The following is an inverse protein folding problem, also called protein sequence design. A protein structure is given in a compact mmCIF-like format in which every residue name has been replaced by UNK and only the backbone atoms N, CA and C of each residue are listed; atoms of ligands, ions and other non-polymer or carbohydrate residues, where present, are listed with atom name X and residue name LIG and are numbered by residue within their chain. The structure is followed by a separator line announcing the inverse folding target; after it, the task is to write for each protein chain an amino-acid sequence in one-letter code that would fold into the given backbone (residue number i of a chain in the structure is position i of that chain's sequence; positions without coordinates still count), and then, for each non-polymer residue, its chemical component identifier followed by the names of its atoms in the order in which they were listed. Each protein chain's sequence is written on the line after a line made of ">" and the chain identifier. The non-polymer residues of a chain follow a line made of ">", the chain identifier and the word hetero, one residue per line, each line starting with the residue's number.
data_IF_139363199145
#
_entry.id   IF_139363199145
#
_cell.length_a   1.000
_cell.length_b   1.000
_cell.length_c   1.000
_cell.angle_alpha   90.00
_cell.angle_beta   90.00
_cell.angle_gamma   90.00
#
_symmetry.space_group_name_H-M   'P 1'
#
loop_
_entity.id
_entity.type
_entity.pdbx_description
1 polymer ?
#
# COMPACT_ATOMS: atom_id res chain seq x y z
N UNK A 1 -1.64 31.67 0.04
CA UNK A 1 -2.90 30.80 -0.71
C UNK A 1 -3.14 29.42 -0.26
N UNK A 2 -1.66 28.49 -0.27
CA UNK A 2 -1.53 27.40 -0.11
C UNK A 2 -1.95 26.69 1.20
N UNK A 3 -1.53 27.67 2.49
CA UNK A 3 -1.57 27.03 3.97
C UNK A 3 -3.10 27.54 4.22
N UNK A 4 -4.19 28.04 3.17
CA UNK A 4 -5.50 27.42 4.23
C UNK A 4 -5.97 26.71 3.99
N UNK A 5 -5.81 26.46 2.24
CA UNK A 5 -6.41 25.12 1.04
C UNK A 5 -5.64 24.09 2.35
N UNK A 6 -4.37 24.14 2.65
CA UNK A 6 -4.13 22.61 2.89
C UNK A 6 -4.46 22.63 4.44
N UNK A 7 -5.04 23.43 5.38
CA UNK A 7 -5.19 23.64 6.43
C UNK A 7 -6.86 23.03 6.29
N UNK A 8 -7.58 23.29 5.67
CA UNK A 8 -9.11 22.44 5.25
C UNK A 8 -8.82 21.04 5.12
N UNK A 9 -7.72 20.51 4.31
CA UNK A 9 -7.56 19.05 4.08
C UNK A 9 -7.01 18.31 5.48
N UNK A 10 -6.79 18.93 6.97
CA UNK A 10 -6.22 18.30 7.43
C UNK A 10 -7.85 18.11 8.41
N UNK A 11 -8.79 18.58 8.28
CA UNK A 11 -10.66 18.03 9.17
C UNK A 11 -10.51 16.42 8.46
N UNK A 12 -10.81 15.48 9.78
CA UNK A 12 -10.82 14.36 9.54
C UNK A 12 -12.54 13.71 10.39
N UNK A 13 -12.85 14.95 10.71
CA UNK A 13 -14.35 15.17 11.14
C UNK A 13 -15.63 14.23 10.77
N UNK A 14 -15.06 14.30 9.26
CA UNK A 14 -15.96 13.79 8.19
C UNK A 14 -16.13 11.98 7.82
N UNK A 15 -14.81 11.90 8.64
CA UNK A 15 -14.27 9.91 7.76
C UNK A 15 -15.53 9.51 8.99
N UNK A 16 -16.10 7.96 7.88
CA UNK A 16 -16.62 7.21 8.64
C UNK A 16 -15.59 6.16 9.05
N UNK A 17 -15.37 5.60 10.32
CA UNK A 17 -14.87 4.76 10.95
C UNK A 17 -14.98 3.69 10.89
N UNK A 18 -16.44 3.15 10.09
CA UNK A 18 -17.19 1.75 9.63
C UNK A 18 -16.96 1.55 8.51
N UNK A 19 -15.94 2.89 7.73
CA UNK A 19 -15.12 2.34 6.84
C UNK A 19 -14.35 2.31 6.25
N UNK A 20 -13.03 1.36 6.31
CA UNK A 20 -11.55 1.30 6.06
C UNK A 20 -11.25 1.81 4.88
N UNK A 21 -11.81 1.88 3.74
CA UNK A 21 -11.39 2.64 2.74
C UNK A 21 -11.03 4.43 2.86
N UNK A 22 -12.09 4.88 3.55
CA UNK A 22 -12.27 5.94 3.83
C UNK A 22 -10.70 6.54 4.66
N UNK A 23 -11.03 5.60 5.90
CA UNK A 23 -9.50 5.69 7.03
C UNK A 23 -7.97 5.62 5.92
N UNK A 24 -8.49 4.44 5.10
CA UNK A 24 -7.05 4.46 4.23
C UNK A 24 -6.97 5.66 3.00
N UNK A 25 -7.81 6.14 2.64
CA UNK A 25 -7.80 7.68 2.18
C UNK A 25 -7.12 8.56 2.35
N UNK A 26 -7.55 8.99 3.76
CA UNK A 26 -7.07 9.84 4.64
C UNK A 26 -5.83 9.61 5.14
N UNK A 27 -5.64 8.36 5.30
CA UNK A 27 -3.95 8.14 5.93
C UNK A 27 -3.29 8.47 4.77
N UNK A 28 -3.62 8.03 3.30
CA UNK A 28 -3.00 8.49 2.02
C UNK A 28 -2.40 9.89 1.63
N UNK A 29 -3.44 10.46 2.02
CA UNK A 29 -3.71 12.05 1.84
C UNK A 29 -2.55 12.73 2.73
N UNK A 30 -2.55 12.17 3.96
CA UNK A 30 -1.69 12.68 5.15
C UNK A 30 -0.52 12.34 5.24
N UNK A 31 0.35 11.10 4.37
CA UNK A 31 1.41 10.89 3.34
C UNK A 31 1.54 11.62 2.39
N UNK A 32 1.06 11.97 1.83
CA UNK A 32 1.08 12.86 0.55
C UNK A 32 1.09 14.35 1.14
N UNK A 33 0.86 14.96 1.79
CA UNK A 33 0.68 15.98 2.63
C UNK A 33 1.80 16.26 3.31
N UNK A 34 2.82 15.33 3.90
CA UNK A 34 4.01 15.40 4.95
C UNK A 34 4.92 15.06 3.61
N UNK A 35 5.01 14.45 2.63
CA UNK A 35 5.89 14.45 1.21
C UNK A 35 6.01 15.81 1.13
N UNK A 36 5.01 16.41 0.75
CA UNK A 36 5.05 17.92 0.55
C UNK A 36 5.86 18.77 1.30
N UNK A 37 6.03 18.45 2.99
CA UNK A 37 6.23 19.05 3.80
C UNK A 37 7.58 18.62 4.31
N UNK A 38 8.36 19.60 4.97
CA UNK A 38 9.71 19.62 5.56
C UNK A 38 9.81 18.30 6.61
N UNK A 39 8.65 17.77 7.01
CA UNK A 39 8.65 16.89 8.02
C UNK A 39 9.60 15.59 7.79
N UNK A 40 9.89 14.82 6.59
CA UNK A 40 10.32 14.29 6.17
C UNK A 40 12.08 14.48 6.03
N UNK A 41 12.58 15.44 6.05
CA UNK A 41 13.73 16.04 6.31
C UNK A 41 14.22 16.35 7.77
N UNK A 42 15.29 15.98 8.38
CA UNK A 42 15.19 15.95 9.43
C UNK A 42 16.40 17.39 9.53
N UNK A 43 17.16 17.91 8.53
CA UNK A 43 17.46 19.52 8.67
C UNK A 43 16.71 20.46 8.54
N UNK A 44 15.64 20.35 7.65
CA UNK A 44 15.07 21.28 7.18
C UNK A 44 13.98 22.26 8.66
N UNK A 45 14.34 23.59 8.75
CA UNK A 45 13.57 24.42 9.15
C UNK A 45 12.12 24.53 9.50
N UNK A 46 12.01 23.98 10.92
CA UNK A 46 10.43 23.38 11.06
C UNK A 46 9.68 25.15 11.03
N UNK A 47 8.41 24.67 9.75
CA UNK A 47 7.39 26.04 9.40
C UNK A 47 6.37 26.00 10.53
N UNK A 48 5.38 26.87 9.86
CA UNK A 48 4.57 26.46 10.71
C UNK A 48 3.32 25.63 10.33
N UNK A 49 3.57 25.43 9.19
CA UNK A 49 2.39 24.19 8.28
C UNK A 49 3.00 23.00 8.73
N UNK A 50 4.22 22.52 8.99
CA UNK A 50 5.10 21.61 9.78
C UNK A 50 4.20 21.18 10.62
N UNK A 51 4.36 21.57 11.65
CA UNK A 51 4.02 21.92 13.00
C UNK A 51 2.13 21.68 13.46
N UNK A 52 1.22 22.18 12.35
CA UNK A 52 0.48 22.07 12.40
C UNK A 52 0.12 20.41 12.11
N UNK A 53 1.02 20.32 10.75
CA UNK A 53 0.49 18.76 10.31
C UNK A 53 0.54 17.61 11.08
N UNK A 54 1.74 18.25 11.80
CA UNK A 54 2.61 16.90 13.00
C UNK A 54 1.70 16.99 13.83
N UNK A 55 0.91 18.21 14.33
CA UNK A 55 0.02 17.92 15.44
C UNK A 55 -1.57 16.84 15.19
N UNK A 56 -2.08 17.53 13.75
CA UNK A 56 -2.98 17.24 13.12
C UNK A 56 -2.73 15.26 13.42
N UNK A 57 -1.77 14.62 12.76
CA UNK A 57 -1.31 13.52 12.71
C UNK A 57 -1.36 13.05 13.98
N UNK A 58 -0.97 13.81 14.73
CA UNK A 58 -0.63 13.05 16.20
C UNK A 58 -2.22 12.33 16.87
N UNK A 59 -3.45 13.94 16.62
CA UNK A 59 -4.80 13.81 16.69
C UNK A 59 -5.29 12.52 16.05
N UNK A 60 -4.88 12.43 14.89
CA UNK A 60 -5.44 11.25 13.95
C UNK A 60 -4.92 9.96 14.12
N UNK A 61 -3.52 9.47 14.81
CA UNK A 61 -3.46 8.30 15.00
C UNK A 61 -4.03 7.93 16.39
N UNK A 62 -4.29 9.13 17.74
CA UNK A 62 -5.67 8.67 18.28
C UNK A 62 -6.72 8.36 18.23
N UNK A 63 -7.17 9.15 16.91
CA UNK A 63 -8.74 8.62 16.97
C UNK A 63 -8.62 7.72 16.57
N UNK A 64 -8.17 7.37 15.40
CA UNK A 64 -7.83 5.62 14.84
C UNK A 64 -7.37 4.45 15.99
N UNK A 65 -6.78 5.14 17.28
CA UNK A 65 -6.48 3.67 18.13
C UNK A 65 -7.77 3.58 18.63
N UNK A 66 -8.53 4.98 19.30
CA UNK A 66 -10.06 4.96 19.90
C UNK A 66 -11.27 4.39 18.78
N UNK A 67 -11.31 4.48 17.65
CA UNK A 67 -12.30 4.15 16.72
C UNK A 67 -12.18 2.72 15.96
N UNK A 68 -10.93 2.08 15.57
CA UNK A 68 -10.69 1.07 14.71
C UNK A 68 -11.70 -0.05 14.95
N UNK A 69 -12.23 -0.31 16.43
CA UNK A 69 -13.09 -1.51 16.43
C UNK A 69 -14.71 -0.97 15.85
N UNK A 70 -14.61 -0.16 15.30
CA UNK A 70 -15.63 0.01 14.12
C UNK A 70 -15.48 -0.08 12.88
N UNK A 71 -14.50 -0.39 12.46
CA UNK A 71 -14.07 -0.78 11.16
C UNK A 71 -14.05 -2.34 11.09
N UNK A 72 -14.82 -2.98 10.14
CA UNK A 72 -15.82 -4.58 9.52
C UNK A 72 -14.38 -5.34 9.54
N UNK A 73 -13.98 -6.30 10.38
CA UNK A 73 -13.06 -6.93 10.26
C UNK A 73 -12.16 -7.47 9.32
N UNK A 74 -12.87 -7.31 7.92
CA UNK A 74 -12.46 -7.78 6.23
C UNK A 74 -11.87 -6.47 6.04
N UNK A 75 -11.78 -5.05 6.16
CA UNK A 75 -11.05 -4.16 6.06
C UNK A 75 -10.32 -3.45 6.93
N UNK A 76 -9.83 -3.99 7.86
CA UNK A 76 -9.12 -3.80 9.23
C UNK A 76 -7.93 -3.68 8.56
N UNK A 77 -6.89 -4.37 7.31
CA UNK A 77 -5.79 -4.37 7.25
C UNK A 77 -5.72 -3.06 6.13
N UNK A 78 -6.86 -2.94 5.11
CA UNK A 78 -6.56 -1.63 4.59
C UNK A 78 -6.75 -0.23 4.97
N UNK A 79 -7.88 -0.36 6.14
CA UNK A 79 -7.80 1.18 7.51
C UNK A 79 -6.48 1.66 7.83
N UNK A 80 -5.34 0.53 8.29
CA UNK A 80 -4.00 0.09 8.87
C UNK A 80 -3.00 0.56 7.75
N UNK A 81 -3.16 0.64 6.43
CA UNK A 81 -2.81 0.88 5.39
C UNK A 81 -1.74 2.09 5.76
N UNK A 82 -0.98 2.64 5.54
CA UNK A 82 0.11 3.42 5.69
C UNK A 82 0.46 4.01 7.41
N UNK A 83 -0.96 3.90 8.35
CA UNK A 83 -0.74 3.87 10.18
C UNK A 83 0.60 3.61 10.41
N UNK A 84 1.26 2.82 10.67
CA UNK A 84 2.58 2.82 11.31
C UNK A 84 3.94 3.28 10.73
N UNK A 85 3.65 4.04 9.20
CA UNK A 85 4.70 5.17 8.20
C UNK A 85 3.91 6.50 9.62
N UNK A 86 2.83 6.43 9.07
CA UNK A 86 2.64 8.06 10.24
C UNK A 86 2.83 8.46 11.67
N UNK A 87 2.88 7.30 11.80
CA UNK A 87 3.10 7.09 13.54
C UNK A 87 4.61 7.57 13.56
N UNK A 88 5.82 6.56 12.44
CA UNK A 88 7.02 6.71 12.90
C UNK A 88 7.36 8.62 12.11
N UNK A 89 6.68 8.99 11.05
CA UNK A 89 7.14 10.32 10.74
C UNK A 89 6.56 11.45 11.91
N UNK A 90 5.44 10.96 12.94
CA UNK A 90 4.98 11.83 14.13
C UNK A 90 5.57 12.00 15.14
N UNK A 91 5.90 10.97 15.53
CA UNK A 91 6.24 9.81 17.27
C UNK A 91 7.98 9.88 16.59
N UNK A 92 8.27 9.47 15.83
CA UNK A 92 9.54 9.09 15.27
C UNK A 92 9.89 7.51 16.09
N UNK A 93 8.84 6.62 16.63
CA UNK A 93 8.73 5.20 16.73
C UNK A 93 7.93 4.86 15.76
N UNK A 94 8.21 3.23 15.79
CA UNK A 94 7.48 1.97 15.50
C UNK A 94 6.12 2.59 16.00
N UNK A 95 4.37 2.16 15.05
CA UNK A 95 3.29 2.27 16.19
C UNK A 95 3.59 0.77 17.00
N UNK A 96 2.35 1.14 17.91
CA UNK A 96 2.04 0.06 18.62
C UNK A 96 1.95 -1.97 17.74
N UNK A 97 2.72 -2.73 18.28
CA UNK A 97 3.42 -4.27 17.60
C UNK A 97 1.81 -4.69 17.89
N UNK A 98 1.47 -4.60 19.44
CA UNK A 98 0.39 -4.86 20.17
C UNK A 98 -1.05 -4.22 19.30
N UNK A 99 -1.13 -3.05 19.03
CA UNK A 99 -2.49 -2.58 18.13
C UNK A 99 -2.49 -3.42 17.14
N UNK A 100 -1.36 -2.77 15.71
CA UNK A 100 -1.45 -3.36 14.35
C UNK A 100 -1.58 -5.27 14.68
N UNK A 101 -0.58 -5.73 15.25
CA UNK A 101 -0.58 -7.19 15.22
C UNK A 101 -1.74 -7.16 15.59
N UNK A 102 -2.64 -6.95 16.94
CA UNK A 102 -4.43 -7.44 17.55
C UNK A 102 -5.24 -7.70 16.24
N UNK A 103 -4.92 -6.62 14.91
CA UNK A 103 -6.11 -6.04 13.84
C UNK A 103 -5.78 -7.18 13.40
N UNK A 104 -4.78 -7.57 12.75
CA UNK A 104 -4.06 -8.35 11.74
C UNK A 104 -4.59 -10.27 12.39
N UNK A 105 -4.39 -10.21 13.73
CA UNK A 105 -4.73 -11.68 13.77
C UNK A 105 -6.36 -11.69 13.97
N UNK A 106 -7.42 -10.39 14.44
CA UNK A 106 -8.50 -10.60 14.32
C UNK A 106 -9.41 -11.42 12.44
N UNK A 107 -8.56 -10.22 11.71
CA UNK A 107 -8.68 -10.54 10.38
C UNK A 107 -7.89 -12.00 10.02
N UNK A 108 -6.75 -12.80 10.32
CA UNK A 108 -6.21 -13.72 10.13
C UNK A 108 -7.47 -14.35 10.61
N UNK A 109 -8.23 -14.59 11.74
CA UNK A 109 -8.71 -15.77 12.23
C UNK A 109 -10.09 -15.79 11.21
N UNK A 110 -10.79 -14.62 11.31
CA UNK A 110 -11.79 -14.94 10.62
C UNK A 110 -11.66 -15.04 9.24
N UNK A 111 -10.49 -14.96 8.28
CA UNK A 111 -10.45 -15.94 7.04
C UNK A 111 -10.18 -16.89 7.33
N UNK A 112 -9.25 -17.39 8.43
CA UNK A 112 -9.88 -18.99 8.63
C UNK A 112 -10.78 -19.54 8.93
N UNK A 113 -11.57 -19.20 9.56
CA UNK A 113 -13.19 -19.28 9.20
C UNK A 113 -13.98 -19.22 8.18
N UNK A 114 -13.52 -19.37 7.39
CA UNK A 114 -14.29 -19.06 5.97
C UNK A 114 -14.93 -17.59 5.59
N UNK A 115 -14.45 -16.19 6.12
CA UNK A 115 -14.33 -14.88 5.29
C UNK A 115 -13.78 -15.11 4.60
N UNK A 116 -14.59 -14.75 3.26
CA UNK A 116 -13.76 -14.90 1.77
C UNK A 116 -14.03 -13.39 1.59
N UNK A 117 -14.28 -12.45 2.22
CA UNK A 117 -14.50 -10.68 2.21
C UNK A 117 -13.05 -10.39 2.35
N UNK A 118 -12.05 -11.35 3.08
CA UNK A 118 -10.62 -10.69 3.67
C UNK A 118 -9.46 -11.04 2.26
N UNK A 119 -8.88 -10.31 1.05
CA UNK A 119 -8.23 -10.24 0.64
C UNK A 119 -6.83 -11.17 1.30
N UNK A 120 -6.90 -12.16 0.61
CA UNK A 120 -5.68 -13.38 0.75
C UNK A 120 -4.58 -12.46 0.26
N UNK A 121 -4.11 -11.17 -0.32
CA UNK A 121 -3.06 -10.68 -0.98
C UNK A 121 -2.54 -9.95 0.29
N UNK A 122 -3.42 -9.17 1.09
CA UNK A 122 -3.49 -8.17 1.84
C UNK A 122 -3.05 -9.02 3.36
N UNK A 123 -3.89 -9.71 4.02
CA UNK A 123 -3.58 -10.54 4.64
C UNK A 123 -1.86 -11.06 4.89
N UNK A 124 -2.03 -11.80 3.60
CA UNK A 124 -0.31 -12.11 3.47
C UNK A 124 0.66 -11.05 3.74
N UNK A 125 0.52 -10.13 3.12
CA UNK A 125 1.39 -9.12 3.25
C UNK A 125 1.67 -8.21 4.48
N UNK A 126 0.43 -8.55 5.29
CA UNK A 126 0.64 -7.83 6.81
C UNK A 126 1.08 -8.85 7.77
N UNK A 127 0.48 -10.28 7.35
CA UNK A 127 1.12 -11.23 8.03
C UNK A 127 3.09 -11.30 8.00
N UNK A 128 3.30 -11.23 6.63
CA UNK A 128 4.94 -11.11 5.82
C UNK A 128 5.37 -9.65 6.96
N UNK A 129 4.76 -8.71 6.71
CA UNK A 129 5.15 -7.85 7.08
C UNK A 129 5.69 -7.83 9.11
N UNK A 130 4.79 -8.58 9.82
CA UNK A 130 4.93 -9.03 10.90
C UNK A 130 5.92 -10.04 11.47
N UNK A 131 5.79 -10.85 10.39
CA UNK A 131 7.12 -12.17 10.63
C UNK A 131 8.55 -11.32 9.98
N UNK A 132 8.62 -10.36 9.67
CA UNK A 132 10.07 -9.79 9.06
C UNK A 132 10.37 -8.92 10.47
N UNK A 133 9.77 -8.26 11.07
CA UNK A 133 9.84 -7.37 12.42
C UNK A 133 9.79 -8.31 13.18
N UNK A 134 9.75 -9.66 13.21
CA UNK A 134 10.23 -10.60 14.49
C UNK A 134 8.89 -10.86 15.74
N UNK A 135 7.60 -10.71 15.59
CA UNK A 135 6.66 -10.65 16.04
C UNK A 135 5.60 -11.87 16.30
N UNK A 136 6.40 -12.53 17.70
CA UNK A 136 6.36 -13.54 18.36
C UNK A 136 4.86 -14.29 17.98
N UNK A 137 3.93 -13.86 18.02
CA UNK A 137 2.23 -13.84 17.39
C UNK A 137 1.36 -14.48 16.10
N UNK A 138 3.10 -13.98 15.16
CA UNK A 138 3.16 -14.66 14.08
C UNK A 138 3.38 -16.01 13.74
N UNK A 139 4.36 -16.62 14.14
CA UNK A 139 4.96 -17.66 14.15
C UNK A 139 4.61 -19.32 14.50
N UNK A 140 3.50 -19.19 14.55
CA UNK A 140 2.45 -20.61 14.42
C UNK A 140 1.78 -20.36 13.01
N UNK A 141 0.70 -20.90 13.30
CA UNK A 141 -0.84 -20.97 11.98
C UNK A 141 -0.54 -19.71 11.28
N UNK A 142 -0.09 -18.18 11.36
CA UNK A 142 -0.33 -17.13 10.38
C UNK A 142 1.16 -17.89 9.63
N UNK A 143 2.59 -18.17 9.65
CA UNK A 143 3.60 -18.28 9.14
C UNK A 143 3.22 -19.73 8.49
N UNK A 144 2.80 -21.01 8.91
CA UNK A 144 2.31 -21.77 8.42
C UNK A 144 1.42 -21.53 7.29
N UNK A 145 -0.06 -20.67 7.48
CA UNK A 145 -0.46 -19.86 6.08
C UNK A 145 0.25 -19.53 5.12
N UNK A 146 1.24 -18.51 5.29
CA UNK A 146 1.81 -17.56 4.55
C UNK A 146 2.78 -18.55 3.70
N UNK A 147 3.47 -20.01 4.27
CA UNK A 147 4.23 -20.47 3.70
C UNK A 147 3.45 -20.98 2.84
N UNK A 148 2.27 -21.73 2.36
CA UNK A 148 1.28 -22.63 2.01
C UNK A 148 1.01 -21.65 0.61
N UNK A 149 0.31 -20.87 1.45
CA UNK A 149 -0.14 -19.67 0.56
C UNK A 149 1.06 -19.04 -0.89
N UNK A 150 1.76 -18.94 -0.39
CA UNK A 150 3.19 -18.75 -1.13
C UNK A 150 3.51 -19.86 -2.63
N UNK A 151 3.50 -21.14 -1.86
CA UNK A 151 3.82 -22.29 -2.44
C UNK A 151 2.46 -22.37 -3.36
N UNK A 152 1.13 -22.16 -2.73
CA UNK A 152 -0.23 -22.00 -3.67
C UNK A 152 0.41 -21.58 -5.55
N UNK A 153 0.84 -20.06 -4.92
CA UNK A 153 0.66 -18.48 -5.82
C UNK A 153 1.57 -19.15 -6.85
N UNK A 154 2.70 -19.66 -6.15
CA UNK A 154 3.89 -20.17 -6.97
C UNK A 154 3.63 -21.01 -7.72
N UNK A 155 2.77 -22.66 -7.43
CA UNK A 155 2.55 -23.72 -8.57
C UNK A 155 1.35 -23.29 -9.41
N UNK A 156 1.07 -21.98 -8.90
CA UNK A 156 -0.48 -21.80 -10.24
C UNK A 156 0.44 -21.14 -11.34
N UNK A 157 1.61 -20.60 -11.22
CA UNK A 157 2.05 -19.47 -12.46
C UNK A 157 3.17 -19.96 -12.67
N UNK A 158 3.80 -21.14 -12.04
CA UNK A 158 5.99 -21.79 -12.05
C UNK A 158 5.89 -22.10 -14.16
N UNK A 159 4.61 -22.38 -14.65
CA UNK A 159 5.06 -22.87 -15.76
C UNK A 159 4.45 -21.31 -17.00
N UNK A 160 3.65 -21.10 -16.96
CA UNK A 160 2.34 -19.98 -17.68
C UNK A 160 3.46 -18.82 -17.01
N UNK A 161 3.95 -18.04 -15.70
CA UNK A 161 3.99 -16.87 -15.24
C UNK A 161 2.65 -15.98 -15.52
N UNK A 162 1.90 -16.45 -15.56
CA UNK A 162 0.29 -16.07 -15.17
C UNK A 162 -0.65 -17.00 -13.95
N UNK A 163 -1.63 -16.26 -13.46
CA UNK A 163 -2.77 -16.41 -12.55
C UNK A 163 -3.99 -16.58 -13.09
N UNK A 164 -4.22 -18.05 -14.02
CA UNK A 164 -5.28 -17.65 -15.16
C UNK A 164 -6.56 -17.96 -14.41
N UNK A 165 -6.65 -18.22 -13.11
CA UNK A 165 -8.06 -18.19 -11.91
C UNK A 165 -7.90 -16.63 -11.03
N UNK A 166 -7.70 -15.71 -11.89
CA UNK A 166 -7.51 -14.71 -10.92
C UNK A 166 -7.82 -13.41 -11.77
N UNK A 167 -8.55 -12.51 -10.96
CA UNK A 167 -8.47 -11.43 -12.08
C UNK A 167 -7.45 -10.19 -11.97
N UNK A 168 -7.11 -9.32 -12.84
CA UNK A 168 -6.43 -8.98 -13.17
C UNK A 168 -5.67 -8.49 -12.18
N UNK A 169 -6.35 -7.58 -11.51
CA UNK A 169 -6.06 -7.23 -9.66
C UNK A 169 -5.35 -8.26 -8.75
N UNK A 170 -5.96 -8.98 -9.00
CA UNK A 170 -5.79 -10.46 -7.87
C UNK A 170 -4.19 -10.97 -8.23
N UNK A 171 -4.05 -10.98 -10.11
CA UNK A 171 -3.23 -11.29 -10.63
C UNK A 171 -1.77 -10.70 -10.48
N UNK A 172 -1.82 -8.98 -10.58
CA UNK A 172 -0.95 -8.17 -10.26
C UNK A 172 -0.34 -8.27 -8.51
N UNK A 173 -1.18 -8.03 -7.57
CA UNK A 173 -0.84 -8.38 -6.57
C UNK A 173 -0.42 -9.67 -6.02
N UNK A 174 -0.79 -10.38 -6.53
CA UNK A 174 -0.25 -12.31 -6.36
C UNK A 174 1.26 -12.31 -7.10
N UNK A 175 1.40 -11.52 -8.29
CA UNK A 175 2.74 -11.02 -9.33
C UNK A 175 3.42 -10.38 -8.47
N UNK A 176 3.36 -9.44 -7.82
CA UNK A 176 4.22 -8.58 -6.74
C UNK A 176 4.47 -9.05 -5.81
N UNK A 177 3.92 -9.63 -5.10
CA UNK A 177 4.54 -10.30 -3.68
C UNK A 177 5.41 -11.32 -4.20
N UNK A 178 5.63 -12.27 -4.92
CA UNK A 178 5.98 -13.68 -5.88
C UNK A 178 7.49 -12.80 -6.00
N UNK A 179 7.44 -11.31 -6.91
CA UNK A 179 8.45 -10.61 -7.07
C UNK A 179 9.78 -9.97 -6.31
N UNK A 180 8.93 -10.18 -5.14
CA UNK A 180 9.59 -9.49 -3.44
C UNK A 180 10.19 -10.24 -3.10
N UNK A 181 9.30 -11.36 -2.80
CA UNK A 181 9.86 -12.57 -1.80
C UNK A 181 11.63 -13.48 -2.50
N UNK A 182 12.28 -13.69 -1.48
CA UNK A 182 13.16 -14.54 -1.98
C UNK A 182 12.49 -16.17 -2.59
N UNK A 183 12.41 -16.58 -3.71
CA UNK A 183 11.79 -17.62 -3.84
C UNK A 183 12.84 -19.06 -4.31
N UNK A 184 14.18 -19.01 -3.66
CA UNK A 184 15.30 -19.92 -3.94
C UNK A 184 14.98 -21.03 -3.19
N UNK A 185 14.19 -21.80 -2.38
CA UNK A 185 13.65 -22.44 -1.97
C UNK A 185 12.78 -23.13 -3.05
N UNK A 186 12.02 -22.41 -3.43
CA UNK A 186 11.40 -23.39 -5.22
C UNK A 186 11.86 -23.24 -6.15
N UNK A 187 12.61 -22.11 -6.76
CA UNK A 187 13.17 -21.65 -7.72
C UNK A 187 14.90 -22.20 -7.93
N UNK A 188 15.71 -22.44 -6.79
CA UNK A 188 17.10 -22.23 -6.63
C UNK A 188 17.87 -21.73 -7.63
N UNK A 189 18.32 -21.84 -8.83
CA UNK A 189 19.20 -21.23 -9.30
C UNK A 189 18.56 -19.86 -10.46
N UNK A 190 17.22 -20.68 -10.43
CA UNK A 190 16.09 -20.12 -11.67
C UNK A 190 15.41 -18.80 -10.98
N UNK A 191 15.13 -18.30 -10.25
CA UNK A 191 14.25 -17.17 -9.55
C UNK A 191 14.36 -15.89 -10.50
N UNK A 192 15.99 -15.67 -10.78
CA UNK A 192 15.69 -14.26 -11.70
C UNK A 192 15.27 -14.55 -12.97
N UNK A 193 15.71 -15.81 -13.59
CA UNK A 193 14.65 -15.98 -14.51
C UNK A 193 12.98 -16.12 -14.82
N UNK A 194 12.81 -16.77 -13.75
CA UNK A 194 11.56 -17.28 -13.58
C UNK A 194 10.49 -15.72 -12.90
N UNK A 195 11.19 -14.64 -12.23
CA UNK A 195 11.13 -13.27 -11.86
C UNK A 195 10.77 -12.34 -12.98
N UNK A 196 11.46 -12.69 -13.97
CA UNK A 196 11.97 -12.08 -15.21
C UNK A 196 10.35 -12.23 -15.85
N UNK A 197 10.40 -13.79 -16.37
CA UNK A 197 8.86 -13.95 -17.19
C UNK A 197 7.94 -13.54 -16.40
N UNK A 198 8.13 -13.40 -15.17
CA UNK A 198 6.15 -13.32 -14.59
C UNK A 198 6.38 -12.16 -14.66
N UNK A 199 7.37 -10.86 -14.41
CA UNK A 199 7.32 -9.50 -14.83
C UNK A 199 6.67 -8.92 -16.12
N UNK A 200 7.30 -9.89 -17.02
CA UNK A 200 7.15 -9.80 -18.81
C UNK A 200 5.12 -9.93 -18.97
N UNK A 201 5.22 -11.04 -18.64
CA UNK A 201 3.96 -11.27 -18.56
C UNK A 201 2.56 -9.97 -17.96
N UNK A 202 3.00 -9.74 -17.28
CA UNK A 202 2.23 -8.45 -16.73
C UNK A 202 2.96 -7.36 -17.05
N UNK A 203 3.61 -6.93 -17.95
CA UNK A 203 4.19 -5.46 -18.56
C UNK A 203 3.62 -5.04 -19.39
N UNK A 204 2.52 -5.47 -20.11
CA UNK A 204 2.11 -5.04 -21.26
C UNK A 204 0.77 -4.40 -20.40
N UNK A 205 -0.02 -4.92 -19.24
CA UNK A 205 -0.53 -4.75 -18.48
C UNK A 205 -0.52 -2.95 -17.89
N UNK A 206 0.37 -2.68 -18.03
CA UNK A 206 0.92 -1.46 -17.10
C UNK A 206 0.19 -0.38 -18.00
N UNK A 207 0.03 -0.54 -19.18
CA UNK A 207 -0.33 0.62 -20.23
C UNK A 207 -1.92 1.09 -19.79
N UNK A 208 -1.94 2.46 -19.18
CA UNK A 208 -3.71 3.02 -19.13
C UNK A 208 -4.13 2.73 -20.21
N UNK A 209 -5.29 2.41 -19.88
CA UNK A 209 -6.04 1.93 -21.47
C UNK A 209 -7.62 3.14 -21.61
N UNK A 210 -8.11 3.46 -20.25
CA UNK A 210 -8.98 4.97 -20.35
C UNK A 210 -10.33 4.24 -18.93
N UNK A 211 -10.38 3.03 -20.02
CA UNK A 211 -11.22 2.39 -19.36
C UNK A 211 -11.27 1.57 -17.90
N UNK A 212 -10.33 1.14 -17.34
CA UNK A 212 -10.13 0.84 -16.20
C UNK A 212 -10.26 1.81 -14.66
N UNK A 213 -11.08 0.94 -13.82
CA UNK A 213 -11.65 1.06 -12.50
C UNK A 213 -10.57 1.45 -11.17
N UNK A 214 -10.63 2.53 -10.60
CA UNK A 214 -9.41 2.81 -9.65
C UNK A 214 -8.78 1.51 -8.86
N UNK A 215 -9.58 0.26 -8.74
CA UNK A 215 -8.84 -0.73 -7.74
C UNK A 215 -8.15 -1.40 -8.90
N UNK A 216 -8.41 -1.68 -10.18
CA UNK A 216 -7.26 -2.42 -11.74
C UNK A 216 -5.92 -1.12 -11.57
N UNK A 217 -6.08 0.59 -11.22
CA UNK A 217 -5.12 1.29 -11.67
C UNK A 217 -4.32 1.19 -10.38
N UNK A 218 -4.87 0.86 -8.97
CA UNK A 218 -3.88 1.00 -7.97
C UNK A 218 -3.22 -0.30 -7.78
N UNK A 219 -4.18 -1.58 -8.09
CA UNK A 219 -3.00 -2.63 -8.64
C UNK A 219 -1.59 -2.29 -9.47
N UNK A 220 -1.94 -1.91 -10.68
CA UNK A 220 -1.13 -1.28 -11.39
C UNK A 220 -0.16 -0.75 -11.22
N UNK A 221 -0.46 0.25 -10.40
CA UNK A 221 0.66 1.93 -9.49
C UNK A 221 1.51 0.68 -8.28
N UNK A 222 1.03 -0.07 -7.60
CA UNK A 222 1.24 -0.94 -6.60
C UNK A 222 2.64 -1.55 -7.14
N UNK A 223 2.21 -2.93 -8.45
CA UNK A 223 3.27 -3.40 -9.31
C UNK A 223 4.03 -2.79 -9.39
N UNK A 224 3.97 -1.56 -10.32
CA UNK A 224 4.83 -0.83 -10.82
C UNK A 224 5.92 -0.46 -9.72
N UNK A 225 5.67 -0.08 -8.60
CA UNK A 225 6.55 0.68 -7.43
C UNK A 225 7.34 -0.74 -6.67
N UNK A 226 6.46 -1.33 -6.46
CA UNK A 226 7.26 -2.51 -6.19
C UNK A 226 8.61 -3.00 -6.82
N UNK A 227 8.26 -2.96 -8.32
CA UNK A 227 9.50 -3.40 -9.82
C UNK A 227 10.14 -2.29 -10.01
N UNK A 228 10.03 -1.53 -9.60
CA UNK A 228 10.45 -0.09 -10.70
C UNK A 228 11.97 0.01 -11.31
N UNK A 229 12.82 -0.34 -10.19
CA UNK A 229 14.00 -0.23 -10.26
C UNK A 229 15.14 -1.73 -11.02
N UNK A 230 14.22 -2.86 -11.01
CA UNK A 230 14.63 -3.86 -11.16
C UNK A 230 14.28 -4.60 -12.43
N UNK A 231 13.53 -4.29 -13.33
CA UNK A 231 13.05 -4.62 -14.61
C UNK A 231 12.75 -3.14 -15.94
N UNK A 232 12.06 -2.23 -15.49
CA UNK A 232 12.60 -1.08 -16.15
C UNK A 232 13.38 -0.14 -16.22
N UNK A 233 13.28 0.62 -17.29
CA UNK A 233 14.66 2.10 -17.05
C UNK A 233 13.98 2.96 -16.28
N UNK A 234 14.71 3.85 -15.29
CA UNK A 234 14.10 4.69 -14.81
C UNK A 234 13.01 5.54 -15.37
N UNK A 235 13.04 6.21 -16.34
CA UNK A 235 12.81 6.91 -17.10
C UNK A 235 11.23 6.54 -17.79
N UNK A 236 11.23 4.95 -18.22
CA UNK A 236 10.02 4.29 -18.46
C UNK A 236 9.07 3.91 -17.33
N UNK A 237 9.64 3.87 -16.00
CA UNK A 237 9.09 3.81 -14.82
C UNK A 237 8.24 5.17 -14.42
N UNK A 238 9.00 6.00 -14.33
CA UNK A 238 8.45 7.52 -14.29
C UNK A 238 7.08 7.38 -15.61
N UNK A 239 7.35 7.46 -15.84
CA UNK A 239 6.03 7.75 -17.36
C UNK A 239 4.98 6.49 -17.11
N UNK A 240 5.42 6.02 -17.08
CA UNK A 240 4.09 4.73 -16.70
C UNK A 240 3.65 4.87 -15.53
N UNK A 241 3.88 5.62 -14.48
CA UNK A 241 3.88 6.06 -12.90
C UNK A 241 2.99 7.73 -13.11
N UNK A 242 3.23 8.21 -13.95
CA UNK A 242 3.07 9.38 -13.97
C UNK A 242 1.43 9.19 -14.70
N UNK A 243 1.23 8.19 -15.89
CA UNK A 243 0.31 7.81 -16.53
C UNK A 243 -1.04 7.26 -15.62
N UNK A 244 -0.42 6.56 -14.66
CA UNK A 244 -1.25 5.82 -14.04
C UNK A 244 -1.85 6.63 -12.63
N UNK A 245 -0.73 7.76 -12.18
CA UNK A 245 -1.62 9.18 -11.22
C UNK A 245 -2.53 9.83 -11.89
N UNK A 246 -2.16 9.56 -13.07
CA UNK A 246 -3.26 10.98 -14.02
C UNK A 246 -4.39 10.02 -14.11
N UNK A 247 -4.68 8.77 -14.09
CA UNK A 247 -5.52 8.23 -14.41
C UNK A 247 -6.40 7.89 -13.11
N UNK A 248 -5.39 7.48 -12.01
CA UNK A 248 -6.16 7.92 -10.52
C UNK A 248 -6.83 8.83 -10.27
N UNK A 249 -6.47 10.31 -10.72
CA UNK A 249 -7.07 11.48 -10.40
C UNK A 249 -8.58 11.77 -10.72
N UNK A 250 -8.44 10.99 -12.56
CA UNK A 250 -9.71 11.79 -13.21
C UNK A 250 -10.64 10.33 -13.38
N UNK A 251 -10.06 9.40 -12.23
CA UNK A 251 -11.17 7.89 -12.27
C UNK A 251 -12.38 8.22 -11.34
N UNK A 252 -14.02 7.76 -11.89
CA UNK A 252 -14.93 8.45 -11.24
C UNK A 252 -15.01 7.71 -9.34
N UNK A 253 -14.55 6.14 -9.72
CA UNK A 253 -13.88 5.10 -8.61
C UNK A 253 -13.19 6.05 -7.75
N UNK A 254 -12.49 6.61 -7.62
CA UNK A 254 -11.39 7.53 -6.77
C UNK A 254 -12.49 8.25 -5.73
N UNK A 255 -12.00 7.74 -4.37
CA UNK A 255 -11.98 8.57 -3.06
C UNK A 255 -11.65 9.97 -3.33
N UNK A 256 -12.34 11.11 -3.02
CA UNK A 256 -11.94 12.28 -2.94
C UNK A 256 -10.42 12.24 -2.50
N UNK A 257 -10.54 12.22 -1.27
CA UNK A 257 -9.10 12.52 -0.61
C UNK A 257 -7.99 11.25 -1.44
N UNK A 258 -8.32 10.25 -1.84
CA UNK A 258 -7.35 9.48 -2.68
C UNK A 258 -7.04 10.41 -4.20
N UNK A 259 -7.91 11.08 -4.57
CA UNK A 259 -7.44 12.01 -5.81
C UNK A 259 -6.38 13.12 -5.54
N UNK A 260 -6.86 14.04 -4.55
CA UNK A 260 -5.74 14.85 -3.79
C UNK A 260 -4.87 14.48 -3.56
N UNK A 261 -4.29 12.89 -3.01
CA UNK A 261 -3.44 12.82 -2.44
C UNK A 261 -2.31 12.28 -3.73
N UNK A 262 -3.17 11.35 -4.60
CA UNK A 262 -2.59 11.02 -6.11
C UNK A 262 -2.35 12.25 -7.11
N UNK A 263 -2.81 13.47 -6.38
CA UNK A 263 -2.08 15.07 -7.53
C UNK A 263 -0.97 15.22 -6.88
N UNK A 264 -0.99 15.37 -5.42
CA UNK A 264 -0.11 15.23 -4.76
C UNK A 264 1.51 14.73 -5.43
N UNK A 265 1.11 13.24 -5.31
CA UNK A 265 2.42 12.27 -5.50
C UNK A 265 2.69 12.46 -7.18
N UNK A 266 1.58 12.88 -7.80
CA UNK A 266 1.89 13.51 -9.14
C UNK A 266 2.95 14.81 -9.32
N UNK A 267 2.80 15.87 -8.78
CA UNK A 267 3.84 16.95 -8.39
C UNK A 267 5.10 16.48 -7.91
N UNK A 268 5.10 16.09 -6.76
CA UNK A 268 6.33 15.84 -6.25
C UNK A 268 7.13 15.11 -7.33
N UNK A 269 6.34 13.85 -7.83
CA UNK A 269 7.51 12.79 -8.82
C UNK A 269 8.07 14.07 -9.97
N UNK A 270 7.07 15.37 -10.58
CA UNK A 270 7.10 16.10 -11.34
C UNK A 270 8.79 16.96 -10.83
N UNK A 271 8.40 17.46 -9.79
CA UNK A 271 10.11 17.86 -9.05
C UNK A 271 11.07 17.10 -9.35
N UNK A 272 10.78 16.18 -8.88
CA UNK A 272 12.01 15.07 -8.80
C UNK A 272 12.65 15.11 -9.97
N UNK A 273 11.78 14.80 -11.09
CA UNK A 273 12.32 14.64 -12.23
C UNK A 273 13.25 15.90 -12.59
N UNK A 274 12.81 16.87 -12.52
CA UNK A 274 13.05 17.95 -12.71
C UNK A 274 14.55 18.49 -12.18
N UNK A 275 14.96 18.00 -10.92
CA UNK A 275 16.48 17.93 -9.82
C UNK A 275 17.33 17.09 -10.48
N UNK A 276 16.92 16.02 -11.09
CA UNK A 276 18.16 15.01 -11.78
C UNK A 276 18.38 15.43 -13.08
#
# INVERSE_FOLDING_TARGET
>A
MIDSYMIQLLDYSAIDFTNGYEISAYNHLLISLMQHSELLDYRAASTATSRQLLQKSKEWIKTIENNITATPVHELIVALSGFDLIHRITFRTPASSAFIGGCYLKSFNERIRGNRLISDTDLYSAISDRIQFRDKAFFDKPLQWQCLTSSEWYNECKSTGKFCNSSLEQSLHKARILLDKDLFAFTGRNQEPFKRMLYNNYLSSLTVNGMENAETLRAKLAFLRSNRQRFNSIRQAYTIEQNLLTALTQSADTHQLDRIAYSLDAQFKTHLAEAM
#
